data_IF_814981792884
#
_entry.id   IF_814981792884
#
_cell.length_a   1.000
_cell.length_b   1.000
_cell.length_c   1.000
_cell.angle_alpha   90.00
_cell.angle_beta   90.00
_cell.angle_gamma   90.00
#
_symmetry.space_group_name_H-M   'P 1'
#
loop_
_entity.id
_entity.type
_entity.pdbx_description
1 polymer ?
#
# COMPACT_ATOMS: atom_id res chain seq x y z
N UNK A 1 8.34 -24.51 -1.58
CA UNK A 1 7.31 -22.92 -1.66
C UNK A 1 8.07 -22.71 -3.28
N UNK A 2 6.79 -22.54 -3.96
CA UNK A 2 6.84 -21.19 -5.05
C UNK A 2 7.03 -20.03 -4.86
N UNK A 3 8.71 -19.85 -5.74
CA UNK A 3 8.91 -18.87 -5.10
C UNK A 3 7.87 -17.28 -6.35
N UNK A 4 6.80 -17.91 -6.50
CA UNK A 4 5.69 -16.99 -7.27
C UNK A 4 4.85 -16.50 -5.93
N UNK A 5 4.38 -16.77 -4.66
CA UNK A 5 4.28 -16.59 -3.55
C UNK A 5 4.93 -15.35 -2.85
N UNK A 6 5.95 -15.13 -3.20
CA UNK A 6 7.19 -14.51 -2.63
C UNK A 6 7.14 -12.78 -3.83
N UNK A 7 7.72 -13.62 -5.00
CA UNK A 7 8.32 -12.42 -6.03
C UNK A 7 6.46 -11.38 -6.84
N UNK A 8 5.18 -12.34 -6.61
CA UNK A 8 4.45 -11.29 -7.54
C UNK A 8 3.94 -10.35 -6.00
N UNK A 9 3.92 -10.32 -4.93
CA UNK A 9 3.96 -9.14 -3.83
C UNK A 9 4.55 -8.38 -4.08
N UNK A 10 5.71 -8.78 -4.29
CA UNK A 10 7.12 -7.47 -4.46
C UNK A 10 6.90 -6.97 -5.38
N UNK A 11 6.52 -7.33 -6.99
CA UNK A 11 6.51 -7.15 -8.51
C UNK A 11 5.25 -6.14 -8.02
N UNK A 12 4.25 -6.70 -7.44
CA UNK A 12 2.91 -5.50 -7.20
C UNK A 12 2.92 -4.31 -6.36
N UNK A 13 3.80 -4.32 -5.44
CA UNK A 13 4.40 -3.54 -4.57
C UNK A 13 5.20 -2.31 -5.91
N UNK A 14 6.10 -2.65 -6.17
CA UNK A 14 7.08 -2.29 -7.07
C UNK A 14 6.22 -1.40 -8.50
N UNK A 15 5.15 -2.36 -8.81
CA UNK A 15 4.48 -1.49 -9.91
C UNK A 15 3.56 -0.26 -9.57
N UNK A 16 2.56 -0.23 -7.79
CA UNK A 16 1.95 0.38 -7.68
C UNK A 16 3.13 1.59 -6.86
N UNK A 17 4.22 1.53 -7.10
CA UNK A 17 5.74 2.95 -6.91
C UNK A 17 5.68 3.59 -7.76
N UNK A 18 6.08 2.33 -8.99
CA UNK A 18 6.29 3.17 -10.46
C UNK A 18 5.18 4.25 -10.65
N UNK A 19 3.54 3.43 -10.66
CA UNK A 19 2.83 4.35 -10.69
C UNK A 19 2.28 5.39 -10.14
N UNK A 20 2.86 5.89 -8.95
CA UNK A 20 2.99 7.02 -8.04
C UNK A 20 3.10 8.07 -9.36
N UNK A 21 4.41 8.11 -9.99
CA UNK A 21 4.68 9.47 -10.32
C UNK A 21 4.03 9.48 -11.80
N UNK A 22 3.62 8.77 -12.62
CA UNK A 22 2.48 9.12 -13.45
C UNK A 22 1.28 9.41 -12.79
N UNK A 23 0.75 9.57 -11.88
CA UNK A 23 -0.11 10.13 -11.25
C UNK A 23 -0.36 11.49 -11.31
N UNK A 24 -0.47 12.76 -11.75
CA UNK A 24 -0.42 13.88 -11.32
C UNK A 24 -1.15 14.59 -10.20
N UNK A 25 -2.02 14.10 -9.47
CA UNK A 25 -2.57 14.31 -8.53
C UNK A 25 -1.98 13.92 -7.09
N UNK A 26 -0.74 13.03 -7.33
CA UNK A 26 0.40 12.97 -5.81
C UNK A 26 1.45 14.22 -5.99
N UNK A 27 1.34 15.09 -7.26
CA UNK A 27 2.26 16.33 -6.87
C UNK A 27 3.97 15.74 -6.93
N UNK A 28 4.41 14.51 -7.64
CA UNK A 28 5.72 14.43 -7.15
C UNK A 28 6.32 14.73 -8.02
N UNK A 29 7.87 15.13 -7.76
CA UNK A 29 8.87 15.81 -8.51
C UNK A 29 9.20 14.03 -8.43
N UNK A 30 10.26 13.62 -9.58
CA UNK A 30 11.27 13.08 -9.98
C UNK A 30 12.45 13.04 -8.90
N UNK A 31 12.90 13.11 -7.59
CA UNK A 31 13.72 13.24 -6.43
C UNK A 31 13.23 11.79 -6.12
N UNK A 32 14.79 11.20 -5.67
CA UNK A 32 14.93 9.82 -4.67
C UNK A 32 14.48 9.74 -3.30
N UNK A 33 14.29 10.99 -2.97
CA UNK A 33 13.57 11.12 -1.51
C UNK A 33 12.11 11.21 -1.77
N UNK A 34 11.31 11.24 -3.03
CA UNK A 34 10.19 10.85 -2.97
C UNK A 34 9.80 8.90 -3.53
N UNK A 35 10.95 8.70 -3.96
CA UNK A 35 10.36 7.12 -4.22
C UNK A 35 10.07 6.88 -2.58
N UNK A 36 11.06 7.08 -1.45
CA UNK A 36 10.80 6.48 -0.61
C UNK A 36 9.50 6.96 0.41
N UNK A 37 8.94 8.30 -0.58
CA UNK A 37 7.65 8.61 0.58
C UNK A 37 6.33 7.98 0.35
N UNK A 38 6.23 8.06 1.85
CA UNK A 38 4.90 7.39 1.83
C UNK A 38 3.81 7.83 1.29
N UNK A 39 3.89 9.50 1.03
CA UNK A 39 2.28 9.99 0.55
C UNK A 39 2.37 9.90 -0.54
N UNK A 40 0.51 9.83 -1.61
CA UNK A 40 0.21 9.56 -2.72
C UNK A 40 -0.38 8.12 -3.06
N UNK A 41 -0.98 8.05 -4.40
CA UNK A 41 -1.68 6.72 -4.61
C UNK A 41 -1.22 6.32 -5.84
N UNK A 42 -1.05 4.91 -5.86
CA UNK A 42 -1.89 4.12 -5.50
C UNK A 42 -0.92 3.15 -3.62
N UNK A 43 -1.26 2.44 -3.32
CA UNK A 43 -0.71 2.19 -2.05
C UNK A 43 0.22 1.17 -1.98
N UNK A 44 1.33 1.43 -2.03
CA UNK A 44 2.09 -0.30 -2.49
C UNK A 44 2.21 -0.99 -1.24
N UNK A 45 1.60 -0.69 0.26
CA UNK A 45 1.65 -1.79 1.30
C UNK A 45 0.45 -2.65 0.77
N UNK A 46 -0.55 -2.30 0.20
CA UNK A 46 -2.04 -2.78 -0.07
C UNK A 46 -1.52 -3.08 -1.33
N UNK A 47 -0.98 -2.85 -2.25
CA UNK A 47 -0.41 -3.89 -3.35
C UNK A 47 -0.13 -5.23 -3.40
N UNK A 48 0.25 -5.30 -1.78
CA UNK A 48 2.02 -6.59 -1.64
C UNK A 48 0.68 -6.92 -0.91
N UNK A 49 0.00 -6.82 0.36
CA UNK A 49 -0.71 -7.90 1.12
C UNK A 49 -1.86 -8.35 0.17
N UNK A 50 -2.71 -7.89 -1.04
CA UNK A 50 -4.18 -8.35 -1.66
C UNK A 50 -3.40 -9.19 -2.76
N UNK A 51 -2.34 -8.93 -3.14
CA UNK A 51 -1.23 -9.73 -4.19
C UNK A 51 -1.27 -11.22 -3.57
N UNK A 52 -0.87 -10.70 -1.82
CA UNK A 52 -0.09 -12.31 -1.32
C UNK A 52 -1.35 -13.00 -1.07
N UNK A 53 -2.50 -12.60 -0.79
CA UNK A 53 -3.90 -12.82 -0.41
C UNK A 53 -4.54 -13.11 -1.97
N UNK A 54 -4.39 -13.22 -2.78
CA UNK A 54 -4.77 -13.24 -4.00
C UNK A 54 -4.22 -14.67 -4.87
N UNK A 55 -2.58 -14.84 -4.74
CA UNK A 55 -1.86 -15.47 -5.02
C UNK A 55 -2.40 -17.02 -4.13
N UNK A 56 -2.06 -17.04 -2.86
CA UNK A 56 -2.37 -17.71 -1.87
C UNK A 56 -3.71 -18.52 -2.13
N UNK A 57 -4.78 -17.55 -2.20
CA UNK A 57 -6.48 -18.05 -2.42
C UNK A 57 -6.35 -18.96 -3.54
N UNK A 58 -5.44 -18.99 -4.85
CA UNK A 58 -5.45 -19.08 -6.05
C UNK A 58 -4.56 -20.84 -5.99
N UNK A 59 -3.44 -20.43 -5.95
CA UNK A 59 -2.52 -21.74 -5.17
C UNK A 59 -2.85 -22.70 -4.18
N UNK A 60 -3.17 -22.43 -3.34
CA UNK A 60 -3.58 -23.34 -1.87
C UNK A 60 -4.95 -23.07 -1.41
N UNK A 61 -5.95 -22.63 -2.36
CA UNK A 61 -7.40 -22.61 -2.32
C UNK A 61 -7.59 -21.17 -1.09
N UNK A 62 -9.25 -20.69 -0.81
CA UNK A 62 -9.52 -20.58 -0.04
C UNK A 62 -10.15 -21.09 1.66
N UNK A 63 -10.00 -21.81 1.27
CA UNK A 63 -10.07 -22.50 2.55
C UNK A 63 -9.36 -22.77 3.35
N UNK A 64 -7.62 -22.31 2.79
CA UNK A 64 -6.61 -22.65 3.30
C UNK A 64 -6.15 -21.68 4.70
N UNK A 65 -5.57 -22.41 5.49
CA UNK A 65 -5.01 -21.81 6.63
C UNK A 65 -4.04 -20.70 6.21
N UNK A 66 -3.39 -21.04 5.50
CA UNK A 66 -2.01 -19.34 5.01
C UNK A 66 -3.23 -18.59 3.90
N UNK A 67 -4.50 -19.12 3.32
CA UNK A 67 -4.98 -17.73 2.96
C UNK A 67 -6.00 -16.66 3.90
N UNK A 68 -6.50 -17.94 5.10
CA UNK A 68 -7.18 -17.09 6.14
C UNK A 68 -6.05 -16.26 7.18
N UNK A 69 -4.68 -16.52 7.07
CA UNK A 69 -3.69 -15.90 7.83
C UNK A 69 -3.32 -14.81 6.53
N UNK A 70 -3.15 -15.06 5.34
CA UNK A 70 -2.97 -14.08 4.47
C UNK A 70 -3.82 -12.45 4.11
N UNK A 71 -5.30 -12.75 4.45
CA UNK A 71 -6.68 -12.18 3.98
C UNK A 71 -6.59 -11.51 5.26
N UNK A 72 -6.68 -11.79 6.42
CA UNK A 72 -6.24 -10.73 7.78
C UNK A 72 -5.60 -10.38 8.17
N UNK A 73 -4.40 -10.84 7.77
CA UNK A 73 -3.03 -9.34 7.84
C UNK A 73 -3.45 -8.78 6.47
N UNK A 74 -4.21 -8.93 5.34
CA UNK A 74 -4.08 -7.71 4.05
C UNK A 74 -4.99 -6.56 5.11
N UNK A 75 -6.58 -7.20 5.75
CA UNK A 75 -7.01 -5.73 5.88
C UNK A 75 -6.86 -5.44 7.16
N UNK A 76 -5.83 -6.05 8.16
CA UNK A 76 -5.25 -5.29 9.35
C UNK A 76 -4.11 -4.18 8.84
N UNK A 77 -3.40 -4.26 7.33
CA UNK A 77 -2.25 -3.64 7.05
C UNK A 77 -3.16 -2.21 6.16
N UNK A 78 -4.25 -2.55 5.49
CA UNK A 78 -5.42 -1.77 4.90
C UNK A 78 -5.77 -1.10 5.60
N UNK A 79 -6.02 -0.89 7.13
CA UNK A 79 -6.80 -0.59 8.00
C UNK A 79 -6.10 0.67 8.64
N UNK A 80 -4.71 0.25 9.17
CA UNK A 80 -3.64 0.57 9.76
C UNK A 80 -3.31 1.46 8.86
N UNK A 81 -3.19 1.52 7.51
CA UNK A 81 -2.58 2.44 5.91
C UNK A 81 -3.69 3.54 5.98
N UNK A 82 -4.75 3.31 6.08
CA UNK A 82 -6.23 4.07 5.85
C UNK A 82 -6.25 5.15 7.34
N UNK A 83 -6.36 4.40 8.94
CA UNK A 83 -6.01 5.20 9.75
C UNK A 83 -4.91 6.12 9.87
N UNK A 84 -3.47 6.07 9.83
CA UNK A 84 -2.63 6.88 9.45
C UNK A 84 -2.97 7.74 8.57
N UNK A 85 -3.10 7.53 7.36
CA UNK A 85 -3.51 8.44 6.09
C UNK A 85 -5.12 9.98 6.38
N UNK A 86 -5.51 8.94 7.28
CA UNK A 86 -6.90 9.67 7.56
C UNK A 86 -6.50 10.54 8.82
N UNK A 87 -5.03 10.70 10.15
CA UNK A 87 -5.00 11.44 10.91
C UNK A 87 -3.97 12.40 10.56
N UNK A 88 -2.89 11.54 9.43
CA UNK A 88 -1.95 13.25 8.98
C UNK A 88 -3.17 13.89 7.99
N UNK A 89 -3.89 13.23 7.47
CA UNK A 89 -5.03 14.54 6.68
C UNK A 89 -5.53 15.44 7.76
N UNK A 90 -6.13 14.95 8.46
CA UNK A 90 -6.73 16.24 9.69
C UNK A 90 -5.43 17.06 10.10
N UNK A 91 -4.14 16.36 11.17
CA UNK A 91 -3.37 17.13 11.41
C UNK A 91 -2.83 18.23 10.25
N UNK A 92 -2.24 17.97 8.87
CA UNK A 92 -2.44 18.67 8.21
C UNK A 92 -3.25 19.63 7.87
N UNK A 93 -4.37 19.51 7.68
CA UNK A 93 -5.77 20.89 7.63
C UNK A 93 -5.23 21.58 8.35
N UNK A 94 -5.44 21.15 9.82
CA UNK A 94 -5.42 21.68 11.34
C UNK A 94 -3.92 22.76 11.24
N UNK A 95 -2.65 22.18 10.69
CA UNK A 95 -1.28 23.20 10.83
C UNK A 95 -1.50 23.99 9.44
N UNK A 96 -2.30 23.55 8.44
CA UNK A 96 -2.54 24.77 7.42
C UNK A 96 -3.89 26.06 7.77
N UNK A 97 -4.39 25.89 8.92
CA UNK A 97 -5.22 26.84 9.82
C UNK A 97 -4.16 28.10 10.52
N UNK A 98 -3.33 26.86 11.42
CA UNK A 98 -2.32 27.43 12.20
C UNK A 98 -1.61 28.44 11.76
N UNK A 99 -1.13 28.10 10.55
CA UNK A 99 -0.07 28.57 10.00
C UNK A 99 -0.43 29.95 9.12
N UNK A 100 -1.65 29.84 8.81
CA UNK A 100 -2.03 30.90 8.12
C UNK A 100 -3.17 32.21 8.74
N UNK A 101 -3.06 31.83 10.14
CA UNK A 101 -3.72 32.77 11.13
C UNK A 101 -2.30 33.19 11.79
#
# INVERSE_FOLDING_TARGET
MSLEILLLPLVAGLIAQLIKFFIRSNNKKFEFKNILAYSGMPSGHSAIVISLATIIGLKEGINSPLFAISIILAIIVIRDALGIRRYLGQHGKTLNILVKD
#
